data_IF_442392881880
#
_entry.id   IF_442392881880
#
_cell.length_a   1.000
_cell.length_b   1.000
_cell.length_c   1.000
_cell.angle_alpha   90.00
_cell.angle_beta   90.00
_cell.angle_gamma   90.00
#
_symmetry.space_group_name_H-M   'P 1'
#
loop_
_entity.id
_entity.type
_entity.pdbx_description
1 polymer ?
#
# COMPACT_ATOMS: atom_id res chain seq x y z
N UNK A 1 -0.81 28.61 55.47
CA UNK A 1 -0.55 27.07 54.72
C UNK A 1 -1.21 27.30 53.03
N UNK A 2 0.44 26.96 52.27
CA UNK A 2 0.64 27.84 51.45
C UNK A 2 0.19 25.82 50.45
N UNK A 3 -1.13 26.01 48.99
CA UNK A 3 -1.52 25.44 48.26
C UNK A 3 -0.91 25.36 47.51
N UNK A 4 0.47 24.35 46.78
CA UNK A 4 0.88 24.46 45.53
C UNK A 4 -0.28 23.55 44.90
N UNK A 5 -0.74 24.29 43.48
CA UNK A 5 -1.35 23.87 42.58
C UNK A 5 -0.36 23.35 41.11
N UNK A 6 -0.17 22.07 41.44
CA UNK A 6 -0.06 21.21 40.51
C UNK A 6 -1.35 20.74 39.23
N UNK A 7 -1.16 21.61 38.19
CA UNK A 7 -1.64 21.24 37.22
C UNK A 7 -1.04 20.50 35.73
N UNK A 8 -1.84 19.17 35.38
CA UNK A 8 -1.58 17.96 35.11
C UNK A 8 -0.41 18.02 33.87
N UNK A 9 0.46 17.03 33.52
CA UNK A 9 1.48 16.69 32.71
C UNK A 9 -0.21 16.26 31.70
N UNK A 10 -0.48 16.76 30.29
CA UNK A 10 -0.64 16.06 29.58
C UNK A 10 0.08 14.55 28.88
N UNK A 11 -0.03 13.36 28.97
CA UNK A 11 0.10 12.54 28.56
C UNK A 11 -1.03 12.64 27.17
N UNK A 12 -0.39 13.04 25.92
CA UNK A 12 -0.63 12.91 24.70
C UNK A 12 -0.85 11.47 24.61
N UNK A 13 -1.66 10.69 24.88
CA UNK A 13 -2.00 9.54 24.67
C UNK A 13 -3.23 9.45 23.63
N UNK A 14 -3.49 8.97 22.73
CA UNK A 14 -4.27 9.27 21.64
C UNK A 14 -5.48 8.01 21.43
N UNK A 15 -6.75 8.29 21.06
CA UNK A 15 -8.09 7.40 21.04
C UNK A 15 -8.68 8.17 20.26
N UNK A 16 -9.44 7.65 18.89
CA UNK A 16 -10.43 7.72 18.38
C UNK A 16 -10.76 8.78 17.36
N UNK A 17 -10.18 9.90 16.45
CA UNK A 17 -11.07 10.39 15.48
C UNK A 17 -11.63 9.91 14.06
N UNK A 18 -12.79 9.85 14.50
CA UNK A 18 -13.86 9.85 13.49
C UNK A 18 -14.32 11.65 13.24
N UNK A 19 -13.73 11.74 11.76
CA UNK A 19 -14.43 12.92 11.10
C UNK A 19 -14.12 14.35 11.99
N UNK A 20 -13.80 15.22 11.29
CA UNK A 20 -13.57 15.59 9.75
C UNK A 20 -13.30 17.12 9.15
N UNK A 21 -12.52 17.33 8.00
CA UNK A 21 -12.60 18.28 7.13
C UNK A 21 -11.53 19.61 7.72
N UNK A 22 -10.21 19.54 7.05
CA UNK A 22 -10.56 20.88 6.16
C UNK A 22 -9.08 20.78 5.16
N UNK A 23 -9.21 20.21 3.84
CA UNK A 23 -8.27 20.05 2.80
C UNK A 23 -8.67 19.44 1.83
N UNK A 24 -8.93 19.26 0.56
CA UNK A 24 -9.52 18.76 -0.46
C UNK A 24 -8.82 17.25 -0.50
N UNK A 25 -10.02 16.04 0.17
CA UNK A 25 -9.80 15.08 1.12
C UNK A 25 -10.29 14.56 -0.67
N UNK A 26 -9.62 13.99 -1.71
CA UNK A 26 -10.09 12.38 -2.19
C UNK A 26 -10.19 11.26 -1.82
N UNK A 27 -11.52 10.60 -1.87
CA UNK A 27 -11.77 9.53 -1.07
C UNK A 27 -10.68 8.54 -1.58
N UNK A 28 -9.65 7.86 -0.43
CA UNK A 28 -9.12 6.52 -0.47
C UNK A 28 -8.98 5.28 -1.17
N UNK A 29 -8.31 5.46 -2.02
CA UNK A 29 -8.65 3.70 -2.50
C UNK A 29 -8.82 2.51 -1.10
N UNK A 30 -9.58 2.15 -1.09
CA UNK A 30 -10.55 1.06 -0.18
C UNK A 30 -10.39 0.10 -0.78
N UNK A 31 -9.58 -1.02 -0.79
CA UNK A 31 -9.74 -2.71 -1.23
C UNK A 31 -10.84 -3.43 -0.13
N UNK A 32 -11.63 -2.83 0.82
CA UNK A 32 -12.37 -3.33 1.71
C UNK A 32 -11.40 -4.90 2.62
N UNK A 33 -10.33 -4.34 2.84
CA UNK A 33 -9.36 -5.53 3.55
C UNK A 33 -8.42 -5.03 3.84
N UNK A 34 -7.34 -5.54 4.89
CA UNK A 34 -6.37 -5.15 4.78
C UNK A 34 -5.00 -5.74 4.00
N UNK A 35 -3.99 -4.99 3.17
CA UNK A 35 -3.62 -5.49 2.33
C UNK A 35 -2.12 -4.81 2.59
N UNK A 36 -1.10 -5.71 2.38
CA UNK A 36 0.48 -5.47 2.65
C UNK A 36 0.74 -5.69 0.88
N UNK A 37 2.24 -5.22 1.03
CA UNK A 37 3.04 -5.06 -0.23
C UNK A 37 3.75 -6.63 0.40
N UNK A 38 3.86 -7.49 -0.43
CA UNK A 38 4.35 -8.78 -0.25
C UNK A 38 4.98 -8.94 -1.38
N UNK A 39 5.53 -8.70 -2.22
CA UNK A 39 6.90 -9.06 -3.44
C UNK A 39 6.64 -7.42 -4.08
N UNK A 40 7.73 -7.06 -4.10
CA UNK A 40 9.49 -7.64 -3.48
C UNK A 40 9.15 -6.69 -2.32
N UNK A 41 9.33 -8.05 -1.17
CA UNK A 41 9.32 -7.48 0.49
C UNK A 41 10.24 -8.59 0.68
N UNK A 42 11.23 -7.95 1.92
CA UNK A 42 12.45 -8.58 2.32
C UNK A 42 13.39 -9.36 1.21
N UNK A 43 13.64 -8.95 -0.15
CA UNK A 43 14.87 -8.92 -1.17
C UNK A 43 15.51 -7.59 -0.74
N UNK A 44 16.55 -7.87 0.21
CA UNK A 44 17.26 -6.35 0.53
C UNK A 44 18.14 -5.70 -0.48
N UNK A 45 18.03 -6.10 -1.83
CA UNK A 45 18.40 -5.35 -3.33
C UNK A 45 17.94 -6.55 -4.06
N UNK A 46 16.42 -5.74 -3.83
CA UNK A 46 16.45 -6.96 -5.22
C UNK A 46 16.88 -5.77 -6.88
N UNK A 47 17.56 -6.27 -7.33
CA UNK A 47 17.82 -5.74 -8.72
C UNK A 47 17.48 -6.61 -9.56
N UNK A 48 16.46 -5.84 -10.36
CA UNK A 48 15.48 -6.34 -11.44
C UNK A 48 13.99 -6.36 -11.30
N UNK A 49 13.55 -6.01 -10.38
CA UNK A 49 11.72 -5.50 -10.16
C UNK A 49 11.31 -5.44 -11.22
N UNK A 50 10.67 -6.74 -11.82
CA UNK A 50 9.24 -6.46 -13.26
C UNK A 50 8.03 -6.63 -12.49
N UNK A 51 7.79 -7.34 -11.61
CA UNK A 51 6.41 -7.22 -11.21
C UNK A 51 6.10 -6.92 -9.86
N UNK A 52 4.65 -6.97 -8.97
CA UNK A 52 4.76 -6.59 -7.67
C UNK A 52 3.56 -6.59 -7.76
N UNK A 53 3.55 -7.76 -5.81
CA UNK A 53 3.15 -8.77 -5.42
C UNK A 53 2.33 -7.84 -4.10
N UNK A 54 1.14 -8.18 -3.81
CA UNK A 54 0.11 -7.67 -2.43
C UNK A 54 -0.38 -8.70 -2.19
N UNK A 55 -0.41 -8.85 -0.76
CA UNK A 55 -1.04 -10.30 0.55
C UNK A 55 -2.68 -9.32 0.76
N UNK A 56 -3.71 -9.75 0.86
CA UNK A 56 -4.82 -9.25 1.39
C UNK A 56 -5.53 -10.32 2.39
N UNK A 57 -6.02 -9.96 3.57
CA UNK A 57 -6.52 -10.71 4.25
C UNK A 57 -8.09 -11.42 4.62
N UNK A 58 -8.48 -11.29 3.20
CA UNK A 58 -10.08 -11.38 3.03
C UNK A 58 -9.99 -11.52 1.40
N UNK A 59 -10.25 -12.76 0.60
CA UNK A 59 -11.41 -12.30 -0.85
C UNK A 59 -12.30 -11.83 -1.10
N UNK A 60 -13.48 -11.67 -0.13
CA UNK A 60 -14.93 -11.47 -0.54
C UNK A 60 -15.34 -9.83 -0.48
N UNK A 61 -14.24 -8.90 -1.31
CA UNK A 61 -13.60 -7.79 -0.96
C UNK A 61 -13.55 -7.38 -2.31
N UNK A 62 -13.91 -5.80 -2.45
CA UNK A 62 -13.96 -5.09 -3.68
C UNK A 62 -12.56 -5.35 -4.57
N UNK A 63 -11.33 -5.77 -3.80
CA UNK A 63 -10.22 -6.33 -4.28
C UNK A 63 -10.65 -7.58 -5.00
N UNK A 64 -10.75 -8.36 -3.87
CA UNK A 64 -10.66 -10.01 -4.32
C UNK A 64 -11.78 -10.01 -5.69
N UNK A 65 -13.20 -9.45 -5.17
CA UNK A 65 -14.46 -9.64 -6.81
C UNK A 65 -13.84 -9.05 -7.59
N UNK A 66 -13.11 -8.13 -7.99
CA UNK A 66 -12.73 -6.89 -9.06
C UNK A 66 -11.24 -7.15 -9.55
N UNK A 67 -10.02 -7.67 -9.45
CA UNK A 67 -8.65 -7.06 -9.07
C UNK A 67 -8.40 -6.11 -10.20
N UNK A 68 -8.95 -6.79 -11.46
CA UNK A 68 -9.14 -6.49 -12.88
C UNK A 68 -8.80 -4.36 -12.90
N UNK A 69 -9.74 -4.08 -12.27
CA UNK A 69 -9.72 -2.64 -11.95
C UNK A 69 -8.35 -1.80 -10.70
N UNK A 70 -7.73 -2.89 -10.11
CA UNK A 70 -6.76 -2.65 -9.65
C UNK A 70 -5.24 -2.71 -9.73
N UNK A 71 -4.63 -1.75 -9.47
CA UNK A 71 -3.26 -1.48 -10.15
C UNK A 71 -2.45 -1.16 -8.63
N UNK A 72 -0.78 -1.47 -9.27
CA UNK A 72 -0.05 -1.24 -8.44
C UNK A 72 0.78 -0.07 -8.91
N UNK A 73 1.16 1.42 -7.89
CA UNK A 73 2.18 2.18 -8.79
C UNK A 73 3.46 2.18 -7.68
N UNK A 74 4.54 2.11 -8.59
CA UNK A 74 5.85 2.02 -7.80
C UNK A 74 6.47 3.69 -7.99
N UNK A 75 6.44 4.36 -6.95
CA UNK A 75 7.27 5.57 -7.16
C UNK A 75 8.48 5.99 -6.63
N UNK A 76 9.44 5.97 -6.82
CA UNK A 76 11.54 6.10 -7.07
C UNK A 76 11.06 7.10 -6.41
N UNK A 77 12.23 7.27 -5.81
CA UNK A 77 12.58 8.78 -4.63
C UNK A 77 13.41 9.98 -5.83
N UNK A 78 14.20 8.89 -6.58
CA UNK A 78 15.10 9.53 -7.51
C UNK A 78 14.10 10.19 -9.10
N UNK A 79 12.85 9.12 -9.34
CA UNK A 79 12.07 8.69 -10.80
C UNK A 79 11.27 9.74 -10.68
N UNK A 80 11.29 10.79 -11.91
CA UNK A 80 10.34 11.66 -12.08
C UNK A 80 8.94 11.04 -12.23
N UNK A 81 8.84 9.94 -12.87
CA UNK A 81 6.83 9.28 -13.14
C UNK A 81 7.01 8.07 -12.32
N UNK A 82 5.90 8.26 -12.05
CA UNK A 82 5.34 6.54 -11.36
C UNK A 82 5.41 5.33 -12.65
N UNK A 83 5.86 4.09 -11.80
CA UNK A 83 5.46 3.25 -12.98
C UNK A 83 4.35 2.06 -12.40
N UNK A 84 3.33 1.96 -13.48
CA UNK A 84 2.51 1.57 -13.18
C UNK A 84 2.55 0.17 -12.86
N UNK A 85 1.89 -1.33 -12.43
CA UNK A 85 1.50 -2.61 -13.01
C UNK A 85 0.53 -2.37 -13.78
N UNK A 86 0.39 -3.57 -15.07
CA UNK A 86 -0.76 -3.90 -15.05
C UNK A 86 -1.93 -4.11 -14.37
N UNK A 87 -3.02 -4.52 -15.04
CA UNK A 87 -4.00 -4.53 -13.68
C UNK A 87 -3.92 -6.07 -13.14
N UNK A 88 -4.55 -6.04 -11.74
CA UNK A 88 -3.95 -6.95 -10.95
C UNK A 88 -4.40 -8.28 -11.24
N UNK A 89 -4.19 -9.89 -11.31
CA UNK A 89 -4.55 -10.77 -11.10
C UNK A 89 -4.46 -11.53 -9.84
N UNK A 90 -5.20 -12.32 -9.14
CA UNK A 90 -5.12 -13.48 -8.23
C UNK A 90 -4.23 -14.16 -8.70
N UNK A 91 -3.12 -14.57 -7.84
CA UNK A 91 -1.92 -15.18 -8.14
C UNK A 91 -2.16 -16.48 -7.15
N UNK A 92 -1.81 -17.89 -6.66
CA UNK A 92 -1.84 -18.99 -6.57
C UNK A 92 -0.54 -18.37 -5.20
N UNK A 93 -1.16 -19.02 -3.88
CA UNK A 93 -0.03 -18.93 -2.24
C UNK A 93 1.09 -19.35 -3.26
N UNK A 94 2.12 -18.13 -2.88
CA UNK A 94 3.59 -18.68 -3.61
C UNK A 94 4.55 -19.30 -2.48
N UNK A 95 4.06 -19.93 -1.07
CA UNK A 95 4.36 -20.20 0.00
C UNK A 95 5.20 -19.36 0.77
N UNK A 96 5.68 -19.47 2.15
CA UNK A 96 6.80 -18.42 2.78
C UNK A 96 5.79 -18.28 4.03
N UNK A 97 6.20 -16.85 4.45
CA UNK A 97 5.92 -15.94 5.69
C UNK A 97 4.42 -15.37 5.12
N UNK A 98 3.38 -15.80 6.37
CA UNK A 98 2.00 -15.25 5.93
C UNK A 98 1.60 -13.95 6.75
N UNK A 99 1.29 -12.65 6.51
CA UNK A 99 1.14 -11.63 7.36
C UNK A 99 -0.34 -11.70 8.27
N UNK A 100 -1.49 -12.46 7.11
CA UNK A 100 -2.77 -12.40 7.45
C UNK A 100 -2.90 -14.20 8.01
N UNK A 101 -3.82 -14.74 8.97
CA UNK A 101 -4.49 -15.46 9.12
C UNK A 101 -5.40 -16.74 7.83
N UNK A 102 -5.61 -15.49 6.75
CA UNK A 102 -6.35 -16.35 5.60
C UNK A 102 -5.70 -15.21 4.41
N UNK A 103 -4.38 -15.45 3.69
CA UNK A 103 -3.84 -14.60 2.85
C UNK A 103 -4.08 -15.31 1.06
N UNK A 104 -5.05 -14.00 0.60
CA UNK A 104 -4.91 -13.78 -0.82
C UNK A 104 -4.04 -12.83 -1.60
N UNK A 105 -3.48 -13.76 -2.58
CA UNK A 105 -2.53 -12.93 -3.44
C UNK A 105 -2.57 -12.33 -5.01
N UNK A 106 -2.27 -11.10 -4.96
CA UNK A 106 -2.48 -10.62 -6.21
C UNK A 106 -1.50 -9.98 -6.70
N UNK A 107 -0.97 -10.04 -8.29
CA UNK A 107 0.23 -9.03 -9.00
C UNK A 107 0.39 -8.69 -9.92
N UNK A 108 0.97 -7.47 -10.50
CA UNK A 108 0.89 -7.13 -11.44
C UNK A 108 2.26 -6.94 -12.22
N UNK A 109 2.24 -6.91 -13.37
CA UNK A 109 3.23 -6.85 -13.91
C UNK A 109 3.92 -5.06 -14.49
N UNK A 110 5.09 -5.02 -14.19
CA UNK A 110 5.46 -3.24 -14.73
C UNK A 110 5.62 -2.95 -15.77
N UNK A 111 5.25 -4.32 -16.67
CA UNK A 111 6.26 -3.71 -18.35
C UNK A 111 7.50 -3.56 -18.70
N UNK A 112 8.16 -2.75 -17.09
CA UNK A 112 9.49 -2.90 -17.51
C UNK A 112 10.12 -3.16 -16.43
N UNK A 113 11.73 -3.30 -16.05
CA UNK A 113 12.24 -3.25 -14.97
C UNK A 113 12.75 -2.05 -14.16
N UNK A 114 12.37 -1.82 -12.86
CA UNK A 114 12.46 -1.02 -12.09
C UNK A 114 14.11 -0.40 -12.18
N UNK A 115 14.58 0.46 -12.52
CA UNK A 115 15.98 1.30 -11.53
C UNK A 115 16.50 1.06 -10.86
N UNK A 116 17.97 0.06 -10.58
CA UNK A 116 18.77 -0.23 -9.30
C UNK A 116 19.34 0.71 -8.63
N UNK A 117 19.49 1.00 -7.14
CA UNK A 117 20.15 1.91 -6.58
C UNK A 117 19.31 3.27 -6.12
N UNK A 118 17.34 2.64 -5.98
CA UNK A 118 16.47 3.53 -5.78
C UNK A 118 15.62 3.15 -4.24
N UNK A 119 14.85 3.64 -3.75
CA UNK A 119 13.67 3.60 -3.19
C UNK A 119 12.35 4.04 -3.69
N UNK A 120 11.77 2.30 -3.38
CA UNK A 120 10.28 2.62 -4.18
C UNK A 120 9.30 3.08 -3.51
N UNK A 121 8.68 3.91 -3.13
CA UNK A 121 7.42 3.64 -2.50
C UNK A 121 6.14 2.98 -3.14
N UNK A 122 5.28 1.85 -2.94
CA UNK A 122 4.32 0.85 -3.46
C UNK A 122 2.95 1.67 -2.64
N UNK A 123 2.34 1.44 -3.74
CA UNK A 123 0.63 2.21 -3.42
C UNK A 123 -0.17 1.21 -4.39
N UNK A 124 -1.47 1.23 -3.71
CA UNK A 124 -2.41 0.17 -4.62
C UNK A 124 -3.52 2.10 -5.07
N UNK A 125 -3.94 1.47 -6.21
CA UNK A 125 -4.91 2.32 -6.89
C UNK A 125 -5.67 1.86 -7.74
N UNK A 126 -6.93 2.30 -8.09
CA UNK A 126 -7.89 1.89 -8.31
C UNK A 126 -8.72 2.48 -9.59
N UNK A 127 -9.23 2.14 -10.41
CA UNK A 127 -8.90 2.65 -11.76
C UNK A 127 -7.92 2.10 -12.79
N UNK A 128 -7.83 3.07 -14.25
CA UNK A 128 -6.89 3.19 -15.25
C UNK A 128 -5.88 3.79 -14.76
N UNK A 129 -4.86 2.94 -15.29
CA UNK A 129 -3.47 3.43 -14.67
C UNK A 129 -3.05 4.94 -15.03
N UNK A 130 -2.80 6.02 -14.68
CA UNK A 130 -2.33 7.57 -14.38
C UNK A 130 -3.57 8.31 -14.69
N UNK A 131 -4.86 7.33 -14.07
CA UNK A 131 -6.34 7.75 -13.89
C UNK A 131 -7.07 7.36 -12.88
N UNK A 132 -6.40 7.61 -11.44
CA UNK A 132 -7.05 7.08 -10.66
C UNK A 132 -8.43 7.65 -10.30
N UNK A 133 -9.21 6.75 -9.59
CA UNK A 133 -10.33 7.27 -9.48
C UNK A 133 -10.26 7.92 -7.56
N UNK A 134 -9.53 7.15 -7.26
CA UNK A 134 -9.34 7.76 -5.55
C UNK A 134 -7.53 7.96 -5.16
N UNK A 135 -7.71 8.58 -4.38
CA UNK A 135 -6.03 8.94 -3.32
C UNK A 135 -5.58 7.84 -2.65
N UNK A 136 -3.95 7.34 -3.66
CA UNK A 136 -3.64 5.73 -3.76
C UNK A 136 -3.17 5.79 -1.71
N UNK A 137 -3.55 3.95 -1.75
CA UNK A 137 -3.17 3.92 -0.63
C UNK A 137 -1.93 3.45 -0.43
N UNK A 138 -0.70 3.60 0.44
CA UNK A 138 0.51 3.28 0.74
C UNK A 138 0.31 1.80 1.41
N UNK A 139 1.40 1.07 0.84
CA UNK A 139 1.57 -0.42 1.10
C UNK A 139 2.94 -0.75 2.29
N UNK A 140 3.85 0.20 1.63
CA UNK A 140 5.20 -0.42 1.94
C UNK A 140 6.25 0.38 1.06
N UNK A 141 7.40 0.49 1.58
CA UNK A 141 8.50 0.88 0.40
C UNK A 141 9.45 -0.86 0.61
N UNK A 142 10.76 -1.07 -1.07
CA UNK A 142 11.58 -1.55 -1.12
C UNK A 142 13.01 -0.92 -1.80
N UNK A 143 13.89 -1.49 -1.60
CA UNK A 143 15.09 -0.69 -2.26
C UNK A 143 15.31 -1.75 -3.78
N UNK A 144 16.05 -1.05 -4.77
CA UNK A 144 16.62 -2.10 -5.94
C UNK A 144 18.02 -1.88 -5.91
#
# INVERSE_FOLDING_TARGET
MTAIALVLTACAGGTGGLGGIIGGGGFQCNPGTQVQLARPQNQAFASNVSSLEIVASDNNTVLGQSPGSWFLQAQGNFSGQPVFTSALGAVPDPGGFHPFPNDFFFSGSLGTTLPAGETWTVSLVQGQAGNATCTPLTLGEFST
#
